data_IF_962966416292
#
_entry.id   IF_962966416292
#
_cell.length_a   1.000
_cell.length_b   1.000
_cell.length_c   1.000
_cell.angle_alpha   90.00
_cell.angle_beta   90.00
_cell.angle_gamma   90.00
#
_symmetry.space_group_name_H-M   'P 1'
#
loop_
_entity.id
_entity.type
_entity.pdbx_description
1 polymer ?
#
# COMPACT_ATOMS: atom_id res chain seq x y z
N UNK A 1 17.56 -28.22 39.25
CA UNK A 1 18.41 -27.20 38.51
C UNK A 1 17.63 -27.90 37.25
N UNK A 2 16.37 -27.37 37.00
CA UNK A 2 15.30 -28.28 36.03
C UNK A 2 14.81 -27.49 34.88
N UNK A 3 15.90 -27.99 33.94
CA UNK A 3 15.96 -27.68 32.13
C UNK A 3 14.46 -27.84 31.94
N UNK A 4 14.09 -26.85 32.12
CA UNK A 4 12.48 -26.73 31.17
C UNK A 4 13.26 -26.30 29.76
N UNK A 5 13.70 -27.23 29.28
CA UNK A 5 13.29 -27.29 27.43
C UNK A 5 12.08 -27.43 27.15
N UNK A 6 11.15 -26.05 26.98
CA UNK A 6 10.27 -26.14 26.48
C UNK A 6 10.27 -26.30 24.91
N UNK A 7 9.47 -27.67 24.44
CA UNK A 7 9.74 -27.40 23.01
C UNK A 7 9.62 -26.43 22.49
N UNK A 8 9.93 -25.70 21.50
CA UNK A 8 9.61 -24.30 20.79
C UNK A 8 9.09 -24.96 19.50
N UNK A 9 7.39 -25.13 20.02
CA UNK A 9 7.30 -25.69 18.38
C UNK A 9 6.92 -24.83 17.27
N UNK A 10 7.01 -25.54 16.23
CA UNK A 10 7.33 -24.23 14.77
C UNK A 10 5.92 -24.43 14.54
N UNK A 11 6.15 -22.86 14.39
CA UNK A 11 4.52 -22.15 14.01
C UNK A 11 4.33 -22.04 12.44
N UNK A 12 3.15 -22.15 12.03
CA UNK A 12 3.24 -21.61 10.86
C UNK A 12 1.98 -20.29 10.94
N UNK A 13 2.16 -19.30 10.15
CA UNK A 13 1.78 -18.42 9.71
C UNK A 13 0.79 -18.61 8.32
N UNK A 14 -0.42 -18.31 8.45
CA UNK A 14 -1.11 -18.13 6.96
C UNK A 14 -1.17 -16.77 6.74
N UNK A 15 -1.33 -16.46 5.48
CA UNK A 15 -1.79 -14.80 5.58
C UNK A 15 -0.42 -13.88 5.58
N UNK A 16 0.39 -14.43 6.26
CA UNK A 16 1.99 -13.75 7.10
C UNK A 16 2.41 -12.32 6.09
N UNK A 17 2.05 -12.16 4.68
CA UNK A 17 2.13 -11.04 4.34
C UNK A 17 1.02 -9.67 4.43
N UNK A 18 -0.14 -10.25 5.19
CA UNK A 18 -1.48 -9.36 5.07
C UNK A 18 -1.19 -8.85 6.55
N UNK A 19 -2.17 -7.50 7.02
CA UNK A 19 -2.06 -7.12 8.31
C UNK A 19 -1.78 -7.66 9.12
N UNK A 20 -3.19 -8.66 9.60
CA UNK A 20 -2.63 -9.06 11.10
C UNK A 20 -1.47 -10.31 10.85
N UNK A 21 -1.35 -11.07 10.14
CA UNK A 21 -0.78 -12.17 9.58
C UNK A 21 0.69 -11.66 9.88
N UNK A 22 1.13 -10.53 9.00
CA UNK A 22 2.64 -9.95 9.25
C UNK A 22 2.84 -9.35 10.57
N UNK A 23 1.48 -8.54 11.06
CA UNK A 23 2.03 -8.46 12.70
C UNK A 23 2.10 -9.55 13.79
N UNK A 24 1.34 -11.01 13.05
CA UNK A 24 1.65 -11.74 14.53
C UNK A 24 3.07 -12.24 14.24
N UNK A 25 3.81 -12.35 12.61
CA UNK A 25 4.96 -12.95 12.87
C UNK A 25 5.71 -12.04 13.28
N UNK A 26 5.66 -10.61 13.55
CA UNK A 26 6.75 -9.52 14.39
C UNK A 26 6.43 -10.06 15.47
N UNK A 27 5.05 -10.24 16.48
CA UNK A 27 4.90 -10.46 17.70
C UNK A 27 5.80 -11.46 18.07
N UNK A 28 5.28 -12.60 17.62
CA UNK A 28 5.97 -13.93 17.79
C UNK A 28 7.72 -13.63 18.09
N UNK A 29 8.07 -12.71 17.15
CA UNK A 29 9.93 -12.77 17.22
C UNK A 29 10.22 -12.28 18.53
N UNK A 30 9.50 -10.96 17.65
CA UNK A 30 9.54 -10.35 19.80
C UNK A 30 10.16 -10.59 20.80
N UNK A 31 8.43 -11.79 20.63
CA UNK A 31 8.18 -12.75 22.30
C UNK A 31 9.12 -13.90 22.09
N UNK A 32 10.24 -14.10 21.14
CA UNK A 32 11.45 -14.81 21.88
C UNK A 32 11.83 -16.15 20.71
N UNK A 33 10.33 -16.39 20.37
CA UNK A 33 9.90 -17.19 19.35
C UNK A 33 10.30 -17.49 17.96
N UNK A 34 11.62 -18.39 17.67
CA UNK A 34 12.38 -18.08 16.80
C UNK A 34 11.73 -19.52 15.54
N UNK A 35 11.28 -20.29 15.78
CA UNK A 35 10.72 -21.45 15.09
C UNK A 35 9.74 -21.11 14.19
N UNK A 36 9.49 -19.67 13.25
CA UNK A 36 8.17 -19.14 12.46
C UNK A 36 8.71 -19.24 10.80
N UNK A 37 7.87 -20.15 10.70
CA UNK A 37 7.51 -20.49 9.41
C UNK A 37 6.32 -19.16 8.65
N UNK A 38 6.37 -18.81 7.49
CA UNK A 38 5.42 -17.95 7.42
C UNK A 38 5.41 -18.60 5.84
N UNK A 39 3.66 -19.07 5.80
CA UNK A 39 3.13 -19.34 4.08
C UNK A 39 2.67 -18.57 2.84
N UNK A 40 3.43 -18.01 2.40
CA UNK A 40 3.24 -17.26 0.96
C UNK A 40 3.28 -17.71 -0.19
N UNK A 41 2.18 -17.05 -1.20
CA UNK A 41 2.17 -17.49 -2.91
C UNK A 41 3.35 -17.26 -3.25
N UNK A 42 4.09 -16.03 -3.04
CA UNK A 42 5.36 -15.31 -3.92
C UNK A 42 6.38 -15.36 -2.96
N UNK A 43 7.22 -15.92 -2.48
CA UNK A 43 8.36 -15.63 -1.57
C UNK A 43 9.01 -14.73 -2.08
N UNK A 44 9.19 -14.20 -3.45
CA UNK A 44 10.17 -13.22 -4.04
C UNK A 44 9.73 -11.80 -3.21
N UNK A 45 8.70 -11.99 -3.34
CA UNK A 45 7.86 -10.59 -3.21
C UNK A 45 7.44 -10.52 -1.44
N UNK A 46 7.54 -11.68 -0.82
CA UNK A 46 7.46 -11.34 0.54
C UNK A 46 8.69 -10.39 0.95
N UNK A 47 8.44 -9.60 2.20
CA UNK A 47 9.42 -8.71 2.57
C UNK A 47 8.81 -8.88 4.11
N UNK A 48 9.60 -9.98 4.93
CA UNK A 48 9.39 -10.31 6.13
C UNK A 48 10.55 -10.38 6.93
N UNK A 49 10.51 -9.87 8.07
CA UNK A 49 11.49 -10.09 8.94
C UNK A 49 12.78 -10.77 9.34
N UNK A 50 13.85 -10.79 9.40
CA UNK A 50 14.87 -12.26 9.04
C UNK A 50 14.62 -12.72 9.76
N UNK A 51 14.99 -13.57 10.35
CA UNK A 51 15.14 -14.97 10.87
C UNK A 51 13.64 -15.74 10.54
N UNK A 52 12.46 -15.66 10.10
CA UNK A 52 11.14 -16.40 9.42
C UNK A 52 11.69 -17.21 7.92
N UNK A 53 11.52 -18.39 8.39
CA UNK A 53 10.97 -19.16 7.09
C UNK A 53 10.10 -19.30 6.52
N UNK A 54 10.22 -18.91 4.78
CA UNK A 54 9.55 -18.56 4.10
C UNK A 54 9.33 -19.44 2.93
N UNK A 55 8.00 -19.81 3.23
CA UNK A 55 7.66 -21.54 2.19
C UNK A 55 6.96 -21.43 1.54
N UNK A 56 6.83 -21.66 0.24
CA UNK A 56 5.65 -21.60 -1.06
C UNK A 56 3.98 -22.39 -0.31
N UNK A 57 3.72 -21.81 -0.51
CA UNK A 57 2.13 -22.78 -0.79
C UNK A 57 0.79 -21.61 -0.59
N UNK A 58 -0.20 -22.13 -1.17
CA UNK A 58 -1.49 -21.57 -1.61
C UNK A 58 -2.79 -22.70 -0.37
N UNK A 59 -3.69 -21.78 -0.21
CA UNK A 59 -4.49 -22.51 1.04
C UNK A 59 -5.81 -22.97 -0.45
N UNK A 60 -5.88 -22.39 -1.92
CA UNK A 60 -6.79 -22.88 -2.85
C UNK A 60 -6.20 -23.94 -3.26
N UNK A 61 -4.92 -24.69 -3.11
CA UNK A 61 -3.67 -25.63 -3.77
C UNK A 61 -3.27 -26.48 -1.93
N UNK A 62 -4.61 -27.53 -1.81
CA UNK A 62 -4.52 -28.29 -0.48
C UNK A 62 -2.89 -29.09 -0.45
N UNK A 63 -2.64 -29.84 -2.07
CA UNK A 63 -1.71 -30.62 -2.40
C UNK A 63 -0.47 -29.35 -2.14
N UNK A 64 -0.07 -27.86 -2.34
CA UNK A 64 0.93 -27.00 -1.52
C UNK A 64 1.38 -26.95 -0.38
N UNK A 65 0.59 -27.49 0.36
CA UNK A 65 0.52 -27.43 1.96
C UNK A 65 1.64 -28.26 2.53
N UNK A 66 1.60 -29.63 2.08
CA UNK A 66 2.82 -30.37 2.60
C UNK A 66 3.86 -29.97 3.06
N UNK A 67 4.82 -29.28 2.10
CA UNK A 67 5.90 -28.71 2.52
C UNK A 67 5.93 -27.61 3.63
N UNK A 68 4.85 -26.53 3.66
CA UNK A 68 4.60 -25.65 4.63
C UNK A 68 4.74 -26.20 6.27
N UNK A 69 3.89 -27.50 5.88
CA UNK A 69 3.25 -28.03 6.93
C UNK A 69 4.36 -29.21 8.15
N UNK A 70 5.37 -29.50 7.54
CA UNK A 70 6.30 -30.67 7.69
C UNK A 70 6.76 -29.55 9.06
N UNK A 71 6.65 -30.61 10.08
CA UNK A 71 7.13 -30.61 11.55
C UNK A 71 6.17 -29.39 12.61
N UNK A 72 5.31 -28.51 11.61
CA UNK A 72 4.61 -27.75 12.21
C UNK A 72 3.72 -28.48 13.19
N UNK A 73 3.31 -27.63 14.64
CA UNK A 73 3.01 -27.97 15.42
C UNK A 73 1.61 -27.16 16.25
N UNK A 74 2.06 -25.86 15.50
CA UNK A 74 1.36 -24.65 16.27
C UNK A 74 0.92 -23.84 14.77
N UNK A 75 -0.36 -23.42 14.17
CA UNK A 75 -0.77 -23.10 13.33
C UNK A 75 -1.63 -21.39 13.41
N UNK A 76 -0.94 -20.09 12.79
CA UNK A 76 -2.33 -19.45 12.50
C UNK A 76 -2.95 -19.61 11.00
N UNK A 77 -4.47 -19.78 11.60
CA UNK A 77 -5.02 -19.68 10.30
C UNK A 77 -5.71 -18.58 9.91
N UNK A 78 -4.93 -17.69 8.91
CA UNK A 78 -5.71 -16.59 7.82
C UNK A 78 -6.60 -17.10 6.74
N UNK A 79 -7.91 -17.43 6.58
CA UNK A 79 -8.43 -17.87 5.68
C UNK A 79 -8.37 -16.94 4.43
N UNK A 80 -8.20 -17.02 2.92
CA UNK A 80 -7.63 -16.30 2.05
C UNK A 80 -9.03 -15.42 1.48
N UNK A 81 -10.02 -16.54 1.58
CA UNK A 81 -11.38 -16.02 0.37
C UNK A 81 -12.58 -15.75 1.78
N UNK A 82 -13.55 -15.63 0.62
CA UNK A 82 -14.85 -14.70 1.27
C UNK A 82 -15.66 -16.20 1.73
N UNK A 83 -15.62 -17.24 0.87
CA UNK A 83 -16.03 -18.20 0.80
C UNK A 83 -15.13 -19.49 1.24
N UNK A 84 -14.90 -20.44 1.72
CA UNK A 84 -14.59 -21.38 2.38
C UNK A 84 -15.33 -22.98 1.62
N UNK A 85 -14.79 -22.50 0.32
CA UNK A 85 -14.95 -23.09 -1.07
C UNK A 85 -14.77 -24.71 -0.98
N UNK A 86 -14.72 -26.09 -1.53
CA UNK A 86 -14.95 -26.96 -1.46
C UNK A 86 -13.52 -27.88 -1.42
N UNK A 87 -12.49 -26.84 -1.03
CA UNK A 87 -10.88 -27.16 -1.08
C UNK A 87 -10.57 -27.43 0.44
N UNK A 88 -11.94 -26.49 1.27
CA UNK A 88 -11.25 -26.43 2.80
C UNK A 88 -11.37 -27.44 3.57
N UNK A 89 -12.68 -28.38 3.30
CA UNK A 89 -12.08 -30.01 4.25
C UNK A 89 -11.02 -30.85 4.03
N UNK A 90 -10.40 -30.67 3.01
CA UNK A 90 -8.81 -30.92 2.86
C UNK A 90 -7.99 -30.13 3.03
N UNK A 91 -7.73 -28.77 2.93
CA UNK A 91 -6.92 -28.21 3.75
C UNK A 91 -6.94 -28.38 4.89
N UNK A 92 -8.01 -28.61 5.65
CA UNK A 92 -8.51 -28.57 7.25
C UNK A 92 -8.10 -29.72 7.56
N UNK A 93 -8.28 -31.09 7.11
CA UNK A 93 -7.43 -32.50 7.34
C UNK A 93 -6.00 -32.10 7.39
N UNK A 94 -5.53 -31.99 6.17
CA UNK A 94 -3.47 -31.51 6.16
C UNK A 94 -3.37 -30.46 7.52
N UNK A 95 -3.98 -29.47 7.58
CA UNK A 95 -3.19 -28.71 8.72
C UNK A 95 -3.56 -29.48 10.04
N UNK A 96 -4.71 -30.21 10.67
CA UNK A 96 -4.76 -30.47 11.72
C UNK A 96 -4.31 -32.01 12.10
N UNK A 97 -3.53 -32.49 10.80
CA UNK A 97 -2.82 -34.07 11.34
C UNK A 97 -2.13 -34.23 11.44
N UNK A 98 -1.21 -33.33 11.74
CA UNK A 98 0.00 -32.91 12.46
C UNK A 98 0.23 -32.00 13.81
N UNK A 99 -0.72 -30.91 13.08
CA UNK A 99 -0.43 -29.40 13.79
C UNK A 99 -1.51 -29.94 15.78
N UNK A 100 -0.81 -29.82 16.49
CA UNK A 100 -1.44 -30.00 17.69
C UNK A 100 -2.84 -28.91 17.56
N UNK A 101 -1.80 -27.57 17.45
CA UNK A 101 -2.67 -26.37 17.75
C UNK A 101 -3.65 -25.44 16.28
N UNK A 102 -4.40 -25.38 16.56
CA UNK A 102 -4.84 -24.16 15.30
C UNK A 102 -5.59 -22.41 16.43
N UNK A 103 -4.70 -21.92 15.93
CA UNK A 103 -5.54 -20.68 16.58
C UNK A 103 -6.16 -19.83 15.26
N UNK A 104 -7.32 -19.57 15.19
CA UNK A 104 -8.32 -19.26 13.38
C UNK A 104 -8.68 -17.41 13.55
N UNK A 105 -8.30 -16.55 12.99
CA UNK A 105 -8.75 -15.58 12.75
C UNK A 105 -10.21 -15.41 11.81
N UNK A 106 -11.02 -15.59 12.84
CA UNK A 106 -12.93 -15.64 12.54
C UNK A 106 -13.36 -14.69 12.34
N UNK A 107 -14.59 -14.38 12.05
CA UNK A 107 -15.66 -12.63 12.08
C UNK A 107 -16.57 -13.22 13.24
N UNK A 108 -17.16 -11.96 13.75
CA UNK A 108 -17.77 -11.89 14.98
C UNK A 108 -19.42 -12.28 14.64
N UNK A 109 -19.57 -12.20 12.95
CA UNK A 109 -20.62 -13.08 12.45
C UNK A 109 -21.29 -14.38 12.53
N UNK A 110 -19.61 -14.59 12.72
CA UNK A 110 -19.28 -16.52 12.34
C UNK A 110 -20.54 -17.59 13.58
N UNK A 111 -21.05 -18.11 13.29
CA UNK A 111 -21.79 -19.11 13.99
C UNK A 111 -22.80 -20.12 13.64
N UNK A 112 -23.46 -21.13 14.45
CA UNK A 112 -24.60 -21.91 13.55
C UNK A 112 -25.72 -20.84 13.32
N UNK A 113 -25.71 -19.79 13.26
CA UNK A 113 -26.91 -19.03 12.65
C UNK A 113 -26.32 -18.17 11.44
N UNK A 114 -25.00 -18.23 11.18
CA UNK A 114 -24.85 -17.77 10.34
C UNK A 114 -24.64 -18.71 8.71
N UNK A 115 -24.99 -19.98 8.75
CA UNK A 115 -24.70 -21.11 7.92
C UNK A 115 -24.88 -20.71 6.15
N UNK A 116 -25.70 -19.76 6.04
CA UNK A 116 -26.72 -18.81 4.87
C UNK A 116 -25.69 -17.66 4.65
N UNK A 117 -25.27 -17.35 5.66
CA UNK A 117 -24.59 -15.51 5.38
C UNK A 117 -23.31 -15.64 4.52
N UNK A 118 -23.24 -15.29 3.30
CA UNK A 118 -22.34 -15.17 2.72
C UNK A 118 -20.63 -15.49 2.68
N UNK A 119 -20.41 -14.63 4.12
CA UNK A 119 -19.36 -13.93 4.29
C UNK A 119 -19.51 -15.03 5.69
N UNK A 120 -20.17 -14.39 6.76
CA UNK A 120 -20.35 -14.96 7.72
C UNK A 120 -20.24 -16.49 7.94
N UNK A 121 -20.77 -17.09 7.07
CA UNK A 121 -21.00 -18.71 6.86
C UNK A 121 -19.75 -19.56 6.34
N UNK A 122 -18.84 -18.82 5.85
CA UNK A 122 -17.55 -19.37 5.50
C UNK A 122 -16.87 -19.20 6.77
N UNK A 123 -16.40 -18.83 7.27
CA UNK A 123 -16.28 -18.72 8.98
C UNK A 123 -16.73 -19.85 9.58
N UNK A 124 -17.92 -19.70 9.34
CA UNK A 124 -18.45 -20.68 10.50
C UNK A 124 -18.55 -22.53 10.08
N UNK A 125 -18.26 -22.60 8.32
CA UNK A 125 -17.46 -23.63 8.06
C UNK A 125 -16.75 -24.25 8.70
N UNK A 126 -15.69 -23.39 8.24
CA UNK A 126 -14.01 -23.43 9.10
C UNK A 126 -13.96 -23.30 10.64
N UNK A 127 -14.74 -22.76 11.24
CA UNK A 127 -14.61 -23.31 12.87
C UNK A 127 -15.51 -24.95 12.93
N UNK A 128 -16.47 -25.19 12.21
CA UNK A 128 -16.57 -26.31 12.24
C UNK A 128 -15.80 -27.38 12.19
N UNK A 129 -15.27 -27.45 10.99
CA UNK A 129 -14.24 -28.27 10.83
C UNK A 129 -13.08 -28.59 11.81
N UNK A 130 -12.88 -27.54 11.99
CA UNK A 130 -11.94 -27.29 12.85
C UNK A 130 -12.44 -27.30 14.12
N UNK A 131 -13.24 -27.52 15.00
CA UNK A 131 -14.22 -27.90 16.05
C UNK A 131 -14.39 -29.53 15.75
N UNK A 132 -14.82 -30.19 14.99
CA UNK A 132 -14.49 -31.84 14.73
C UNK A 132 -13.42 -32.05 14.10
N UNK A 133 -12.11 -31.78 14.03
CA UNK A 133 -11.16 -32.45 14.19
C UNK A 133 -9.72 -32.49 15.02
N UNK A 134 -10.35 -32.15 16.27
CA UNK A 134 -9.60 -33.29 17.76
C UNK A 134 -8.44 -31.83 17.85
N UNK A 135 -8.31 -31.21 17.10
CA UNK A 135 -6.92 -29.85 16.98
C UNK A 135 -7.15 -29.28 18.92
N UNK A 136 -6.19 -28.31 19.45
CA UNK A 136 -6.40 -27.43 20.27
C UNK A 136 -7.07 -26.40 19.48
N UNK A 137 -8.07 -25.98 19.34
CA UNK A 137 -8.50 -24.82 18.40
C UNK A 137 -8.93 -23.38 19.59
N UNK A 138 -8.60 -22.67 18.95
CA UNK A 138 -8.74 -20.88 19.34
C UNK A 138 -9.77 -19.92 18.23
N UNK A 139 -10.64 -19.85 18.14
CA UNK A 139 -11.13 -18.51 17.69
C UNK A 139 -11.36 -17.27 17.46
N UNK A 140 -10.49 -15.97 16.94
CA UNK A 140 -9.94 -14.91 17.23
C UNK A 140 -10.82 -14.43 16.23
N UNK A 141 -12.55 -13.98 16.53
CA UNK A 141 -13.71 -13.54 15.82
C UNK A 141 -13.36 -11.64 15.79
N UNK A 142 -12.56 -11.55 15.09
CA UNK A 142 -12.48 -9.98 14.73
C UNK A 142 -14.21 -8.91 14.29
N UNK A 143 -14.49 -8.23 14.73
CA UNK A 143 -15.42 -7.42 14.71
C UNK A 143 -14.98 -6.48 12.96
N UNK A 144 -15.34 -5.04 13.50
CA UNK A 144 -15.15 -4.20 12.29
C UNK A 144 -13.49 -3.78 12.52
N UNK A 145 -13.02 -3.56 11.42
CA UNK A 145 -11.44 -3.74 11.23
C UNK A 145 -11.23 -2.33 10.83
N UNK A 146 -10.44 -1.67 11.59
CA UNK A 146 -9.80 -0.24 11.07
C UNK A 146 -9.08 -0.27 9.52
N UNK A 147 -8.37 -1.46 9.60
CA UNK A 147 -7.52 -1.60 7.84
C UNK A 147 -8.83 -1.61 6.98
N UNK A 148 -10.22 -1.56 6.75
CA UNK A 148 -10.91 -1.19 5.61
C UNK A 148 -10.67 -0.04 5.96
N UNK A 149 -10.57 1.35 6.17
CA UNK A 149 -10.90 2.47 6.38
C UNK A 149 -9.45 3.02 5.19
N UNK A 150 -8.33 1.99 4.79
CA UNK A 150 -7.52 2.89 3.95
C UNK A 150 -8.32 2.35 2.76
N UNK A 151 -9.80 2.01 2.35
CA UNK A 151 -10.14 2.28 1.08
C UNK A 151 -10.56 3.49 0.74
N UNK A 152 -10.41 4.56 2.20
CA UNK A 152 -10.65 6.26 1.71
C UNK A 152 -9.48 6.61 1.48
N UNK A 153 -8.52 5.95 1.57
CA UNK A 153 -6.86 6.36 1.25
C UNK A 153 -6.63 7.53 0.09
N UNK A 154 -7.17 7.30 -0.57
CA UNK A 154 -7.11 8.10 -2.26
C UNK A 154 -7.78 9.10 -2.05
N UNK A 155 -9.50 9.11 -1.65
CA UNK A 155 -10.08 10.49 -1.53
C UNK A 155 -9.42 11.39 -0.55
N UNK A 156 -9.38 11.11 0.83
CA UNK A 156 -8.38 11.97 1.84
C UNK A 156 -7.38 12.49 0.93
N UNK A 157 -5.95 11.29 0.27
CA UNK A 157 -5.29 12.61 -0.40
C UNK A 157 -5.56 13.04 -1.99
N UNK A 158 -6.64 13.18 -2.28
CA UNK A 158 -6.73 13.70 -3.15
C UNK A 158 -7.72 14.74 -3.53
N UNK A 159 -8.90 14.27 -2.83
CA UNK A 159 -10.12 15.25 -3.42
C UNK A 159 -10.67 16.03 -1.49
N UNK A 160 -9.73 15.30 -0.44
CA UNK A 160 -10.66 15.63 0.86
C UNK A 160 -11.77 15.41 1.24
N UNK A 161 -12.12 15.08 0.56
CA UNK A 161 -13.72 14.30 0.83
C UNK A 161 -14.16 13.01 0.68
N UNK A 162 -14.59 12.28 1.77
CA UNK A 162 -15.26 11.05 1.95
C UNK A 162 -16.56 10.74 2.04
N UNK A 163 -16.71 9.91 1.06
CA UNK A 163 -18.65 9.90 0.80
C UNK A 163 -19.13 8.46 0.87
N UNK A 164 -19.59 8.26 1.53
CA UNK A 164 -20.38 6.66 2.05
C UNK A 164 -21.88 7.20 2.32
N UNK A 165 -22.58 5.64 2.37
CA UNK A 165 -24.18 6.08 2.84
C UNK A 165 -24.08 5.48 3.99
N UNK A 166 -24.72 5.85 4.92
CA UNK A 166 -24.87 5.43 6.20
C UNK A 166 -24.21 6.27 7.33
N UNK A 167 -24.16 7.32 7.02
CA UNK A 167 -23.20 8.12 7.67
C UNK A 167 -23.19 7.64 9.66
N UNK A 168 -24.50 7.63 10.11
CA UNK A 168 -24.33 7.04 11.56
C UNK A 168 -24.47 5.56 11.86
N UNK A 169 -23.66 5.12 10.50
CA UNK A 169 -23.60 3.37 11.38
C UNK A 169 -22.37 3.86 12.21
N UNK A 170 -22.09 2.84 13.22
CA UNK A 170 -21.37 2.52 14.19
C UNK A 170 -20.23 1.38 13.88
N UNK A 171 -19.09 1.20 14.49
CA UNK A 171 -17.83 -0.24 13.89
C UNK A 171 -17.41 0.00 15.69
N UNK A 172 -16.93 -0.83 15.95
CA UNK A 172 -15.88 -0.68 17.18
C UNK A 172 -14.78 -1.45 16.46
N UNK A 173 -14.07 -0.66 15.31
CA UNK A 173 -13.14 -0.53 14.85
C UNK A 173 -12.06 -1.40 15.50
N UNK A 174 -11.69 -3.27 15.17
CA UNK A 174 -10.15 -3.32 15.73
C UNK A 174 -8.86 -2.98 15.09
N UNK A 175 -8.07 -2.57 15.51
CA UNK A 175 -6.75 -2.59 15.19
C UNK A 175 -6.24 -3.78 15.03
N UNK A 176 -5.35 -4.28 13.64
CA UNK A 176 -4.84 -5.38 13.43
C UNK A 176 -3.45 -6.01 14.56
N UNK A 177 -3.17 -4.94 15.17
CA UNK A 177 -2.27 -5.24 16.18
C UNK A 177 -2.81 -5.82 16.88
N UNK A 178 -3.76 -5.56 17.37
CA UNK A 178 -4.67 -6.57 18.56
C UNK A 178 -5.17 -7.96 18.51
N UNK A 179 -5.83 -7.77 16.63
CA UNK A 179 -6.10 -9.22 16.65
C UNK A 179 -4.93 -10.80 16.72
N UNK A 180 -3.97 -9.50 16.38
CA UNK A 180 -2.32 -10.37 16.13
C UNK A 180 -2.19 -10.67 17.67
N UNK A 181 -2.19 -9.81 18.54
CA UNK A 181 -1.96 -10.18 19.90
C UNK A 181 -2.51 -10.71 20.62
N UNK A 182 -4.13 -11.13 20.63
CA UNK A 182 -5.17 -12.10 21.07
C UNK A 182 -4.54 -13.04 20.15
N UNK A 183 -4.02 -13.60 19.05
CA UNK A 183 -4.11 -14.76 18.33
C UNK A 183 -2.81 -15.30 19.04
N UNK A 184 -1.82 -14.42 18.85
CA UNK A 184 0.00 -15.01 19.29
C UNK A 184 -0.46 -15.31 20.92
N UNK A 185 -0.95 -14.62 21.52
CA UNK A 185 -1.05 -15.28 22.66
C UNK A 185 -2.14 -16.24 22.90
N UNK A 186 -3.30 -16.63 22.27
CA UNK A 186 -3.74 -18.01 22.28
C UNK A 186 -2.85 -18.98 21.49
N UNK A 187 -1.91 -18.41 20.68
CA UNK A 187 -0.73 -19.64 20.28
C UNK A 187 0.00 -20.07 20.65
N UNK A 188 0.66 -19.40 22.26
CA UNK A 188 1.82 -19.82 22.90
C UNK A 188 1.67 -20.24 24.33
N UNK A 189 -0.18 -19.76 24.48
CA UNK A 189 -0.42 -20.23 26.12
C UNK A 189 -1.35 -21.14 26.32
N UNK A 190 -1.59 -21.71 26.99
CA UNK A 190 -2.80 -22.62 26.87
C UNK A 190 -3.93 -22.57 27.90
N UNK A 191 -3.84 -21.15 28.19
CA UNK A 191 -5.36 -20.41 28.77
C UNK A 191 -6.53 -20.43 27.79
N UNK A 192 -6.15 -20.16 26.65
CA UNK A 192 -7.30 -20.35 25.19
C UNK A 192 -7.67 -21.41 24.41
N UNK A 193 -7.06 -22.60 25.38
CA UNK A 193 -8.07 -23.49 24.35
C UNK A 193 -9.33 -23.80 24.07
N UNK A 194 -9.86 -24.26 23.22
CA UNK A 194 -11.25 -24.13 22.61
C UNK A 194 -12.17 -23.08 23.27
N UNK A 195 -11.71 -21.51 22.98
CA UNK A 195 -12.12 -20.31 23.44
C UNK A 195 -12.27 -19.69 21.81
N UNK A 196 -13.25 -18.92 21.98
CA UNK A 196 -13.86 -17.90 21.31
C UNK A 196 -13.54 -15.88 21.80
N UNK A 197 -12.86 -15.61 21.30
CA UNK A 197 -12.98 -14.35 21.57
C UNK A 197 -13.47 -13.30 20.43
N UNK A 198 -14.54 -12.43 20.70
CA UNK A 198 -15.21 -11.63 20.21
C UNK A 198 -14.19 -9.96 20.24
N UNK A 199 -13.48 -9.98 19.26
CA UNK A 199 -12.35 -9.04 20.00
C UNK A 199 -13.04 -7.35 18.60
N UNK A 200 -12.83 -6.22 19.32
CA UNK A 200 -13.63 -5.04 19.03
C UNK A 200 -12.34 -3.92 19.31
N UNK A 201 -12.32 -2.99 18.55
CA UNK A 201 -11.59 -1.38 19.27
C UNK A 201 -12.30 -1.15 20.45
N UNK A 202 -11.80 -0.15 21.20
CA UNK A 202 -11.90 -0.02 22.75
C UNK A 202 -13.55 1.22 22.49
N UNK A 203 -13.80 1.51 21.53
CA UNK A 203 -14.57 2.70 20.72
C UNK A 203 -15.46 2.30 19.78
N UNK A 204 -16.89 2.72 19.59
CA UNK A 204 -17.84 2.02 18.88
C UNK A 204 -17.66 4.00 18.19
N UNK A 205 -17.38 4.04 16.58
CA UNK A 205 -17.31 4.96 16.12
C UNK A 205 -18.20 5.06 14.93
N UNK A 206 -19.03 6.42 14.39
CA UNK A 206 -19.13 6.06 13.18
C UNK A 206 -18.31 6.84 12.01
N UNK A 207 -18.77 7.08 11.45
CA UNK A 207 -17.81 7.11 9.88
C UNK A 207 -17.55 8.83 9.74
N UNK A 208 -18.09 9.70 9.90
CA UNK A 208 -18.20 10.56 10.06
C UNK A 208 -16.95 11.55 11.14
N UNK A 209 -17.29 10.51 12.40
CA UNK A 209 -15.93 10.90 13.56
C UNK A 209 -14.71 9.87 12.99
N UNK A 210 -14.76 8.75 12.33
CA UNK A 210 -13.73 8.17 11.78
C UNK A 210 -12.86 8.93 10.71
N UNK A 211 -13.07 10.12 10.08
CA UNK A 211 -12.74 10.64 9.14
C UNK A 211 -12.30 12.06 9.82
N UNK A 212 -12.86 12.44 10.99
CA UNK A 212 -12.61 13.23 11.93
C UNK A 212 -11.46 13.16 12.16
N UNK A 213 -10.84 12.08 12.50
CA UNK A 213 -10.14 11.26 13.51
C UNK A 213 -9.04 11.28 12.40
N UNK A 214 -8.93 10.93 10.99
CA UNK A 214 -8.12 10.77 10.45
C UNK A 214 -7.66 12.29 9.91
N UNK A 215 -8.32 13.44 9.68
CA UNK A 215 -8.33 14.65 9.51
C UNK A 215 -7.28 15.51 10.67
N UNK A 216 -7.97 15.05 11.69
CA UNK A 216 -6.99 15.38 13.23
C UNK A 216 -5.35 14.86 13.17
N UNK A 217 -5.38 13.70 12.97
CA UNK A 217 -4.01 12.93 12.76
C UNK A 217 -3.22 13.58 11.70
N UNK A 218 -3.57 13.55 10.45
CA UNK A 218 -2.96 14.30 9.08
C UNK A 218 -2.95 15.51 9.13
N UNK A 219 -3.75 16.37 10.02
CA UNK A 219 -3.62 17.63 9.59
C UNK A 219 -4.57 18.21 9.02
N UNK A 220 -5.03 17.13 7.72
CA UNK A 220 -5.72 17.37 6.51
C UNK A 220 -7.05 18.15 7.04
N UNK A 221 -7.66 18.96 6.08
CA UNK A 221 -9.09 19.66 5.75
C UNK A 221 -10.13 18.80 5.18
N UNK A 222 -10.13 17.34 6.22
CA UNK A 222 -11.29 16.40 5.47
C UNK A 222 -12.54 16.96 5.94
N UNK A 223 -13.12 15.99 5.38
CA UNK A 223 -15.06 16.58 5.15
C UNK A 223 -15.51 15.13 4.82
N UNK A 224 -16.90 14.17 5.96
CA UNK A 224 -17.24 13.74 4.97
C UNK A 224 -19.24 14.13 4.57
N UNK A 225 -19.51 13.63 3.84
CA UNK A 225 -20.44 13.62 2.95
C UNK A 225 -21.26 12.36 2.69
N UNK A 226 -22.58 12.46 3.41
CA UNK A 226 -23.23 11.40 3.17
C UNK A 226 -23.87 11.37 2.03
N UNK A 227 -23.62 10.27 1.11
CA UNK A 227 -24.59 9.72 0.13
C UNK A 227 -25.57 9.00 0.00
N UNK A 228 -26.39 9.39 -1.31
CA UNK A 228 -28.27 8.41 -1.45
C UNK A 228 -27.52 7.29 -1.40
N UNK A 229 -28.28 6.13 -0.90
CA UNK A 229 -27.83 4.86 -0.55
C UNK A 229 -27.96 4.07 -2.14
N UNK A 230 -29.26 4.57 -2.89
CA UNK A 230 -29.32 4.45 -4.42
C UNK A 230 -27.73 4.53 -5.47
N UNK A 231 -27.28 5.61 -4.87
CA UNK A 231 -26.02 6.15 -6.04
C UNK A 231 -24.54 5.10 -5.13
N UNK A 232 -24.51 4.65 -3.96
CA UNK A 232 -24.20 3.57 -3.03
C UNK A 232 -23.86 2.69 -3.50
N UNK A 233 -24.91 2.13 -3.98
CA UNK A 233 -25.28 0.80 -4.66
C UNK A 233 -24.53 0.24 -6.12
N UNK A 234 -24.42 1.44 -6.75
CA UNK A 234 -23.29 1.25 -7.73
C UNK A 234 -21.71 1.02 -7.59
N UNK A 235 -21.60 1.22 -6.42
CA UNK A 235 -20.24 0.75 -5.62
C UNK A 235 -20.04 -0.41 -5.41
N UNK A 236 -20.94 -1.32 -4.54
CA UNK A 236 -21.34 -1.97 -3.92
C UNK A 236 -21.01 -3.42 -5.16
N UNK A 237 -22.06 -3.06 -6.04
CA UNK A 237 -21.77 -3.90 -7.38
C UNK A 237 -20.52 -3.96 -7.95
N UNK A 238 -19.58 -3.37 -7.47
CA UNK A 238 -18.12 -3.52 -8.14
C UNK A 238 -17.51 -4.77 -7.30
N UNK A 239 -17.78 -5.08 -5.98
CA UNK A 239 -16.87 -5.75 -5.30
C UNK A 239 -17.60 -6.60 -4.72
N UNK A 240 -18.94 -7.04 -4.31
CA UNK A 240 -19.87 -7.61 -4.31
C UNK A 240 -20.93 -8.37 -5.18
N UNK A 241 -21.38 -9.50 -5.16
CA UNK A 241 -22.32 -10.22 -5.81
C UNK A 241 -23.57 -10.15 -6.05
N UNK A 242 -24.22 -9.53 -7.07
CA UNK A 242 -25.52 -8.87 -6.96
C UNK A 242 -26.71 -8.93 -6.01
N UNK A 243 -27.06 -10.28 -5.58
CA UNK A 243 -27.46 -11.02 -4.77
C UNK A 243 -27.38 -10.34 -3.10
N UNK A 244 -25.88 -10.52 -3.33
CA UNK A 244 -25.35 -10.05 -1.64
C UNK A 244 -25.45 -8.33 -1.32
N UNK A 245 -25.82 -7.50 -2.36
CA UNK A 245 -26.07 -5.77 -2.20
C UNK A 245 -27.32 -5.47 -1.50
N UNK A 246 -28.70 -5.99 -1.42
CA UNK A 246 -29.45 -5.64 -1.20
C UNK A 246 -28.81 -6.15 0.66
N UNK A 247 -28.72 -7.04 0.95
CA UNK A 247 -28.40 -7.47 2.62
C UNK A 247 -27.24 -6.89 3.01
N UNK A 248 -26.19 -6.60 2.36
CA UNK A 248 -25.44 -5.99 2.82
C UNK A 248 -25.90 -4.12 3.14
N UNK A 249 -26.59 -3.85 2.19
CA UNK A 249 -27.25 -2.15 2.55
C UNK A 249 -28.32 -2.36 3.62
N UNK A 250 -28.84 -3.50 3.35
CA UNK A 250 -29.85 -3.60 4.78
C UNK A 250 -29.16 -4.12 6.53
N UNK A 251 -27.99 -4.95 6.39
CA UNK A 251 -26.92 -5.06 7.33
C UNK A 251 -26.41 -3.66 7.75
N UNK A 252 -26.09 -2.60 6.75
CA UNK A 252 -25.49 -1.27 6.94
C UNK A 252 -26.32 -0.53 7.58
N UNK A 253 -27.89 -0.05 7.43
CA UNK A 253 -29.00 0.56 8.08
C UNK A 253 -29.69 0.31 9.32
N UNK A 254 -28.95 -1.07 9.54
CA UNK A 254 -28.94 -1.86 10.89
C UNK A 254 -27.90 -1.31 12.02
N UNK A 255 -27.21 -1.36 11.36
CA UNK A 255 -25.82 -0.86 12.29
C UNK A 255 -25.84 0.95 12.37
N UNK A 256 -26.92 1.52 12.08
CA UNK A 256 -27.40 3.02 12.39
C UNK A 256 -28.32 3.17 13.43
N UNK A 257 -28.77 1.84 13.70
CA UNK A 257 -29.71 1.70 14.45
C UNK A 257 -28.66 1.17 16.12
N UNK A 258 -28.41 0.18 15.31
CA UNK A 258 -27.77 -0.67 16.48
C UNK A 258 -26.38 -0.48 16.76
N UNK A 259 -25.50 0.21 17.54
CA UNK A 259 -24.06 0.26 17.38
C UNK A 259 -22.99 -0.98 17.66
N UNK A 260 -22.36 -1.51 16.64
CA UNK A 260 -21.67 -2.83 17.42
C UNK A 260 -21.08 -2.55 18.77
N UNK A 261 -21.14 -4.25 19.14
CA UNK A 261 -20.45 -3.90 20.76
C UNK A 261 -18.92 -3.64 20.87
N UNK A 262 -18.94 -3.23 21.84
CA UNK A 262 -17.03 -2.69 22.30
C UNK A 262 -17.19 -4.33 23.72
N UNK A 263 -16.09 -4.58 23.23
CA UNK A 263 -15.68 -5.77 24.22
C UNK A 263 -14.06 -5.73 24.59
N UNK A 264 -14.36 -6.86 25.99
CA UNK A 264 -12.58 -6.32 26.62
C UNK A 264 -11.51 -7.68 26.54
N UNK A 265 -12.42 -8.10 25.28
CA UNK A 265 -11.53 -9.30 25.03
C UNK A 265 -9.72 -9.12 24.76
N UNK A 266 -9.61 -8.00 23.95
CA UNK A 266 -7.76 -7.41 24.28
C UNK A 266 -7.88 -7.20 25.48
N UNK A 267 -7.87 -6.25 26.34
CA UNK A 267 -7.55 -6.47 27.98
C UNK A 267 -7.65 -7.69 28.74
N UNK A 268 -8.50 -8.89 28.10
CA UNK A 268 -8.46 -10.19 29.31
C UNK A 268 -7.41 -11.10 28.97
N UNK A 269 -7.33 -10.66 27.18
CA UNK A 269 -6.45 -11.78 27.24
C UNK A 269 -4.93 -11.19 27.32
N UNK A 270 -4.69 -10.11 26.95
CA UNK A 270 -3.20 -9.39 26.65
C UNK A 270 -2.66 -8.74 27.60
N UNK A 271 -3.16 -8.23 28.64
CA UNK A 271 -3.19 -7.83 29.65
C UNK A 271 -3.08 -5.94 29.49
N UNK A 272 -3.34 -5.54 28.56
CA UNK A 272 -3.37 -4.05 27.98
C UNK A 272 -4.61 -3.65 27.12
N UNK A 273 -4.99 -2.02 27.40
CA UNK A 273 -6.28 -1.86 26.26
C UNK A 273 -5.97 -2.55 25.05
N UNK A 274 -6.95 -2.30 24.53
CA UNK A 274 -7.07 -2.02 23.40
C UNK A 274 -6.66 -1.03 22.57
N UNK A 275 -6.23 -1.00 21.64
CA UNK A 275 -5.71 0.57 20.80
C UNK A 275 -6.58 1.33 19.90
N UNK A 276 -6.37 2.31 20.32
CA UNK A 276 -7.78 3.04 19.61
C UNK A 276 -7.68 3.65 18.65
N UNK A 277 -8.83 3.91 17.41
CA UNK A 277 -8.75 4.36 16.08
C UNK A 277 -7.69 5.15 15.82
N UNK A 278 -7.35 5.80 16.31
CA UNK A 278 -6.89 7.26 16.63
C UNK A 278 -5.29 6.72 16.36
N UNK A 279 -4.57 5.74 17.53
CA UNK A 279 -3.91 5.26 17.34
C UNK A 279 -3.49 4.51 15.82
N UNK A 280 -4.34 3.86 15.32
CA UNK A 280 -4.28 3.28 14.21
C UNK A 280 -4.27 3.87 13.35
N UNK A 281 -4.55 5.30 13.18
CA UNK A 281 -4.29 6.17 12.29
C UNK A 281 -3.66 6.84 11.95
N UNK A 282 -2.38 7.14 13.68
CA UNK A 282 -1.35 7.36 13.57
C UNK A 282 0.05 6.32 13.10
N UNK A 283 -0.36 5.09 13.11
CA UNK A 283 0.48 3.87 12.45
C UNK A 283 0.75 4.09 11.42
N UNK A 284 -0.60 4.32 10.71
CA UNK A 284 -1.24 4.65 9.30
C UNK A 284 -0.90 5.96 8.42
N UNK A 285 -0.56 7.05 9.11
CA UNK A 285 -0.59 8.02 8.89
C UNK A 285 0.17 8.32 7.16
N UNK A 286 0.77 7.46 7.27
CA UNK A 286 1.65 7.26 5.79
C UNK A 286 0.80 7.10 4.34
N UNK A 287 -0.09 6.22 5.20
CA UNK A 287 -1.30 5.88 3.71
C UNK A 287 -2.13 6.78 3.51
N UNK A 288 -2.39 7.82 4.02
CA UNK A 288 -3.49 9.20 4.29
C UNK A 288 -3.15 10.42 3.75
N UNK A 289 -1.63 10.41 4.15
CA UNK A 289 -1.25 11.78 3.71
C UNK A 289 -0.78 11.40 2.19
N UNK A 290 -1.01 12.77 1.12
CA UNK A 290 -0.52 12.90 -0.17
C UNK A 290 0.70 12.52 -0.23
N UNK A 291 1.05 11.87 -1.60
CA UNK A 291 2.28 11.73 -1.94
C UNK A 291 3.19 12.97 -1.83
N UNK A 292 3.93 12.74 -0.96
CA UNK A 292 4.69 14.20 -0.87
C UNK A 292 5.44 13.29 -2.37
N UNK A 293 5.80 14.28 -3.46
CA UNK A 293 6.50 14.00 -4.67
C UNK A 293 7.26 13.38 -4.14
N UNK A 294 8.29 11.76 -3.97
CA UNK A 294 9.14 11.22 -3.25
C UNK A 294 10.38 11.43 -3.42
N UNK A 295 10.60 12.06 -2.12
CA UNK A 295 12.34 13.01 -1.83
C UNK A 295 12.40 13.62 -2.78
N UNK A 296 11.97 14.80 -2.60
CA UNK A 296 12.11 16.09 -3.48
C UNK A 296 13.65 15.61 -4.45
N UNK A 297 13.80 15.42 -5.55
CA UNK A 297 14.77 15.06 -6.45
C UNK A 297 15.98 15.69 -5.99
N UNK A 298 16.69 15.25 -5.63
CA UNK A 298 18.13 16.22 -5.48
C UNK A 298 18.47 16.46 -6.83
N UNK A 299 18.98 17.70 -6.90
CA UNK A 299 19.85 18.47 -8.56
C UNK A 299 20.37 17.39 -9.01
N UNK A 300 21.27 16.20 -8.80
CA UNK A 300 22.05 15.51 -8.78
C UNK A 300 21.41 14.72 -9.52
N UNK A 301 19.87 14.02 -8.93
CA UNK A 301 19.55 13.02 -9.94
C UNK A 301 18.56 13.66 -11.04
N UNK A 302 18.00 14.92 -10.75
CA UNK A 302 18.01 15.35 -11.88
C UNK A 302 18.45 15.49 -12.91
N UNK A 303 19.06 16.10 -12.64
CA UNK A 303 20.48 16.25 -14.01
C UNK A 303 21.03 14.82 -14.43
N UNK A 304 21.11 13.87 -13.63
CA UNK A 304 21.65 12.67 -14.11
C UNK A 304 20.66 12.45 -14.76
N UNK A 305 18.86 12.27 -14.96
CA UNK A 305 18.13 11.73 -15.60
C UNK A 305 17.66 12.26 -16.77
N UNK A 306 17.82 14.01 -16.57
CA UNK A 306 18.14 14.52 -18.10
C UNK A 306 19.02 13.96 -19.19
N UNK A 307 20.04 13.92 -18.96
CA UNK A 307 21.04 13.77 -19.40
C UNK A 307 21.15 12.17 -19.97
N UNK A 308 20.50 11.72 -19.26
CA UNK A 308 20.01 10.05 -20.16
C UNK A 308 19.58 10.07 -20.51
N UNK A 309 17.62 10.90 -20.58
CA UNK A 309 16.72 11.09 -21.56
C UNK A 309 17.38 11.55 -22.75
N UNK A 310 18.29 12.85 -22.46
CA UNK A 310 18.57 13.66 -23.81
C UNK A 310 19.75 12.79 -24.46
N UNK A 311 20.09 11.58 -23.97
CA UNK A 311 21.49 10.88 -24.60
C UNK A 311 20.70 9.43 -25.13
N UNK A 312 19.51 9.56 -25.29
CA UNK A 312 18.23 8.29 -25.67
C UNK A 312 17.56 9.21 -26.84
N UNK A 313 17.85 10.12 -26.92
CA UNK A 313 16.17 11.00 -27.33
C UNK A 313 15.00 10.70 -27.30
N UNK A 314 14.88 10.62 -25.93
CA UNK A 314 14.02 10.42 -25.11
C UNK A 314 13.34 11.80 -24.77
N UNK A 315 12.35 12.02 -25.93
CA UNK A 315 12.23 13.56 -25.70
C UNK A 315 11.04 14.19 -24.92
N UNK A 316 9.79 13.15 -25.18
CA UNK A 316 8.94 12.56 -24.27
C UNK A 316 8.89 12.60 -22.75
N UNK A 317 9.89 11.63 -22.71
CA UNK A 317 10.48 11.67 -21.28
C UNK A 317 10.81 12.65 -20.35
N UNK A 318 11.27 14.00 -20.92
CA UNK A 318 11.51 15.07 -20.53
C UNK A 318 10.37 15.67 -19.31
N UNK A 319 8.97 15.61 -19.50
CA UNK A 319 8.10 16.21 -18.76
C UNK A 319 8.44 15.28 -17.61
N UNK A 320 9.11 14.46 -17.65
CA UNK A 320 8.70 13.72 -15.88
C UNK A 320 10.27 14.34 -15.29
N UNK A 321 10.73 15.46 -15.70
CA UNK A 321 11.88 16.06 -14.93
C UNK A 321 11.38 17.70 -15.22
N UNK A 322 10.99 18.34 -16.18
CA UNK A 322 10.41 19.36 -16.25
C UNK A 322 9.34 19.98 -15.20
N UNK A 323 9.23 21.24 -14.98
CA UNK A 323 8.03 21.45 -14.46
C UNK A 323 6.90 22.11 -15.38
N UNK A 324 5.82 22.40 -15.45
CA UNK A 324 4.47 22.56 -16.34
C UNK A 324 4.68 24.08 -16.31
N UNK A 325 5.33 24.91 -15.23
CA UNK A 325 5.58 26.17 -15.11
C UNK A 325 7.27 26.71 -16.09
N UNK A 326 7.89 25.67 -16.56
CA UNK A 326 9.58 25.66 -16.98
C UNK A 326 9.27 26.76 -18.16
N UNK A 327 10.37 27.51 -18.02
CA UNK A 327 11.00 28.51 -18.84
C UNK A 327 12.60 28.48 -19.34
N UNK A 328 12.53 28.52 -20.96
CA UNK A 328 13.46 28.53 -21.08
C UNK A 328 14.24 30.21 -21.69
N UNK A 329 15.49 30.46 -21.09
CA UNK A 329 15.79 31.89 -21.36
C UNK A 329 17.27 31.87 -22.28
N UNK A 330 16.87 32.28 -23.54
CA UNK A 330 18.08 32.88 -24.78
C UNK A 330 18.14 33.24 -25.86
N UNK A 331 19.47 33.83 -26.14
CA UNK A 331 19.72 34.46 -27.46
C UNK A 331 19.56 33.33 -28.40
N UNK A 332 18.71 33.67 -29.89
CA UNK A 332 18.37 32.47 -30.72
C UNK A 332 19.63 32.71 -31.91
N UNK A 333 20.49 34.00 -31.96
CA UNK A 333 21.35 34.70 -32.26
C UNK A 333 22.64 34.92 -31.96
N UNK A 334 22.76 34.61 -31.00
CA UNK A 334 23.67 35.76 -29.80
C UNK A 334 23.98 36.94 -29.79
N UNK A 335 23.19 37.79 -30.97
CA UNK A 335 23.18 38.96 -30.89
C UNK A 335 22.00 40.13 -30.52
N UNK A 336 20.82 39.00 -30.78
CA UNK A 336 19.67 39.59 -30.44
C UNK A 336 19.38 39.55 -28.67
N UNK A 337 18.06 40.26 -28.11
CA UNK A 337 18.14 39.83 -26.23
C UNK A 337 17.66 38.97 -26.17
N UNK A 338 18.02 38.37 -25.10
CA UNK A 338 17.48 37.08 -24.78
C UNK A 338 15.76 36.97 -24.39
N UNK A 339 15.24 36.04 -25.35
CA UNK A 339 13.91 35.95 -25.48
C UNK A 339 13.44 34.96 -24.23
N UNK A 340 12.15 34.94 -23.60
CA UNK A 340 11.71 33.74 -22.93
C UNK A 340 10.83 33.18 -23.51
N UNK A 341 11.23 31.73 -23.51
CA UNK A 341 10.03 30.77 -23.98
C UNK A 341 9.68 30.08 -23.06
N UNK A 342 8.11 29.71 -22.62
CA UNK A 342 7.15 29.19 -22.10
C UNK A 342 7.01 28.05 -22.34
N UNK A 343 7.15 26.31 -21.41
CA UNK A 343 6.34 25.20 -21.92
C UNK A 343 5.52 25.40 -23.12
N UNK A 344 4.33 25.91 -22.96
CA UNK A 344 3.20 25.78 -23.66
C UNK A 344 3.56 26.29 -25.16
N UNK A 345 4.96 27.04 -25.31
CA UNK A 345 5.55 27.27 -26.73
C UNK A 345 6.45 26.87 -27.26
N UNK A 346 6.98 25.79 -26.40
CA UNK A 346 8.39 24.92 -26.82
C UNK A 346 8.51 24.29 -27.85
N UNK A 347 7.18 23.23 -28.21
CA UNK A 347 7.04 22.53 -29.49
C UNK A 347 6.98 23.85 -30.90
N UNK A 348 6.21 24.56 -31.00
CA UNK A 348 6.46 25.72 -32.33
C UNK A 348 8.56 26.33 -32.02
N UNK A 349 8.33 25.91 -30.79
CA UNK A 349 9.78 26.45 -31.13
C UNK A 349 10.89 25.84 -31.40
N UNK A 350 10.89 24.68 -31.19
CA UNK A 350 11.94 23.45 -31.67
C UNK A 350 11.29 23.28 -33.20
N UNK A 351 9.91 23.20 -33.27
CA UNK A 351 10.12 23.21 -35.16
C UNK A 351 10.85 23.85 -35.62
N UNK A 352 10.72 25.25 -35.56
CA UNK A 352 11.38 26.62 -36.26
C UNK A 352 13.07 26.36 -36.05
N UNK A 353 13.63 26.04 -35.11
CA UNK A 353 14.81 25.17 -35.04
C UNK A 353 15.24 24.22 -36.05
N UNK A 354 14.65 23.13 -35.87
CA UNK A 354 14.63 22.14 -37.14
C UNK A 354 14.60 22.47 -38.63
N UNK A 355 13.73 23.19 -38.75
CA UNK A 355 13.71 24.17 -40.06
C UNK A 355 14.97 24.68 -40.79
N UNK A 356 15.68 24.65 -39.51
CA UNK A 356 16.85 26.12 -40.40
C UNK A 356 18.34 25.12 -39.75
N UNK A 357 17.85 24.32 -38.38
CA UNK A 357 19.34 23.47 -38.26
C UNK A 357 19.14 22.00 -38.77
N UNK A 358 20.09 21.20 -39.34
CA UNK A 358 19.93 20.06 -39.22
C UNK A 358 20.84 19.15 -38.54
N UNK A 359 20.84 18.31 -37.72
CA UNK A 359 21.66 18.09 -36.32
C UNK A 359 21.95 16.56 -36.54
N UNK A 360 23.27 16.33 -36.71
CA UNK A 360 23.76 14.89 -37.02
C UNK A 360 24.38 14.13 -35.93
N UNK A 361 24.36 15.00 -35.28
CA UNK A 361 25.02 14.56 -33.81
C UNK A 361 25.07 15.41 -32.77
N UNK A 362 25.14 14.95 -31.39
CA UNK A 362 25.03 15.48 -30.36
C UNK A 362 26.36 14.87 -29.13
N UNK A 363 27.12 15.54 -28.61
CA UNK A 363 28.39 14.94 -27.63
C UNK A 363 27.29 15.84 -26.49
N UNK A 364 27.44 15.50 -25.39
CA UNK A 364 26.52 15.48 -23.77
C UNK A 364 27.58 15.44 -22.76
N UNK A 365 28.11 16.36 -22.39
CA UNK A 365 29.19 16.56 -20.78
C UNK A 365 28.50 16.21 -19.72
N UNK A 366 29.19 15.42 -19.12
CA UNK A 366 28.75 15.25 -17.48
C UNK A 366 28.51 16.01 -16.62
N UNK A 367 26.98 16.25 -16.08
CA UNK A 367 26.15 17.53 -15.45
C UNK A 367 27.48 18.07 -14.61
N UNK A 368 27.44 19.23 -14.60
CA UNK A 368 27.99 20.10 -13.44
C UNK A 368 26.71 20.66 -12.63
N UNK A 369 26.68 19.92 -10.81
CA UNK A 369 25.86 20.25 -10.15
C UNK A 369 26.80 21.17 -8.75
N UNK A 370 25.69 22.22 -8.83
CA UNK A 370 26.20 23.13 -7.39
C UNK A 370 24.50 23.67 -6.70
N UNK A 371 23.98 23.32 -5.82
CA UNK A 371 22.86 23.78 -5.35
C UNK A 371 21.86 23.43 -5.98
N UNK A 372 21.02 24.08 -6.00
CA UNK A 372 19.74 24.40 -6.87
C UNK A 372 20.05 24.20 -8.59
N UNK A 373 21.07 24.22 -8.72
CA UNK A 373 21.10 24.25 -9.86
C UNK A 373 22.44 23.12 -11.00
N UNK A 374 22.12 23.36 -12.04
CA UNK A 374 23.19 22.20 -12.76
C UNK A 374 23.52 22.57 -14.11
N UNK A 375 24.43 22.62 -14.74
CA UNK A 375 25.03 23.05 -16.01
C UNK A 375 25.96 21.83 -17.13
N UNK A 376 25.00 21.78 -18.09
CA UNK A 376 25.34 20.88 -19.45
C UNK A 376 26.25 21.57 -20.48
N UNK A 377 27.17 21.38 -20.99
CA UNK A 377 27.88 21.44 -22.45
C UNK A 377 27.17 20.82 -23.38
N UNK A 378 26.72 21.05 -24.23
CA UNK A 378 26.63 20.16 -25.58
C UNK A 378 27.29 20.82 -26.76
N UNK A 379 27.39 19.91 -27.82
CA UNK A 379 28.62 20.07 -28.78
C UNK A 379 27.64 19.38 -29.56
N UNK A 380 27.06 19.99 -30.60
CA UNK A 380 26.17 19.54 -31.77
C UNK A 380 27.42 19.77 -33.03
N UNK A 381 26.66 18.38 -33.78
CA UNK A 381 27.31 18.19 -35.46
C UNK A 381 26.43 18.67 -36.19
N UNK A 382 26.17 19.67 -37.13
CA UNK A 382 25.42 20.24 -37.73
C UNK A 382 25.45 21.48 -39.14
N UNK A 383 24.44 20.95 -39.77
CA UNK A 383 24.33 21.62 -40.92
C UNK A 383 23.14 22.71 -40.96
N UNK A 384 23.92 24.02 -41.18
CA UNK A 384 22.70 25.12 -41.40
C UNK A 384 22.10 24.64 -42.43
N UNK A 385 20.56 24.71 -42.55
CA UNK A 385 19.95 24.33 -43.75
C UNK A 385 20.29 25.72 -45.15
N UNK A 386 20.02 26.55 -44.33
CA UNK A 386 19.85 27.99 -45.79
C UNK A 386 21.39 28.38 -46.50
N UNK A 387 22.56 27.91 -45.70
CA UNK A 387 23.77 27.81 -46.64
C UNK A 387 24.17 26.51 -47.00
N UNK A 388 23.83 25.39 -46.15
CA UNK A 388 24.40 24.14 -46.57
C UNK A 388 25.69 24.03 -45.42
N UNK A 389 26.24 24.83 -44.73
CA UNK A 389 27.54 25.18 -44.27
C UNK A 389 27.56 23.93 -43.55
N UNK A 390 28.08 23.11 -42.62
CA UNK A 390 28.33 22.17 -41.71
C UNK A 390 29.77 22.45 -40.88
N UNK A 391 28.90 22.75 -39.48
CA UNK A 391 30.01 22.67 -38.48
C UNK A 391 30.07 22.41 -36.91
N UNK A 392 30.90 22.62 -36.43
CA UNK A 392 30.38 21.96 -34.50
C UNK A 392 30.12 23.31 -33.97
N UNK A 393 29.19 23.43 -33.32
CA UNK A 393 28.47 24.57 -32.30
C UNK A 393 28.69 24.06 -30.65
N UNK A 394 28.97 24.70 -29.72
CA UNK A 394 28.43 24.60 -28.77
C UNK A 394 27.80 25.52 -27.68
N UNK A 395 27.14 24.67 -26.77
CA UNK A 395 26.19 25.48 -25.69
C UNK A 395 26.14 25.22 -24.87
N UNK A 396 26.43 25.65 -23.82
CA UNK A 396 26.13 26.14 -22.67
C UNK A 396 25.19 26.14 -21.36
N UNK A 397 24.07 25.31 -21.17
CA UNK A 397 22.69 25.36 -20.43
C UNK A 397 22.89 25.28 -18.94
N UNK A 398 22.50 26.65 -18.38
CA UNK A 398 22.11 26.24 -16.49
C UNK A 398 20.93 25.99 -16.49
N UNK A 399 20.82 25.22 -15.73
CA UNK A 399 19.14 24.88 -15.24
C UNK A 399 18.90 24.70 -13.46
N UNK A 400 18.11 25.25 -13.59
CA UNK A 400 17.28 25.70 -11.91
C UNK A 400 16.94 24.55 -11.56
N UNK A 401 16.41 24.04 -10.58
CA UNK A 401 15.73 22.78 -9.90
C UNK A 401 15.12 23.53 -8.85
N UNK A 402 13.78 23.40 -8.80
CA UNK A 402 12.75 23.09 -7.69
C UNK A 402 12.27 22.37 -7.44
N UNK A 403 11.04 22.23 -6.01
CA UNK A 403 10.82 20.68 -5.90
C UNK A 403 10.98 19.47 -6.62
N UNK A 404 12.59 19.39 -6.65
CA UNK A 404 12.44 18.13 -7.83
C UNK A 404 12.41 18.18 -9.05
N UNK A 405 12.00 19.51 -10.10
CA UNK A 405 11.93 19.58 -11.24
C UNK A 405 12.38 20.62 -12.11
N UNK A 406 13.01 20.64 -13.32
CA UNK A 406 13.44 21.63 -13.64
C UNK A 406 12.39 23.00 -14.29
N UNK A 407 12.47 23.77 -13.63
CA UNK A 407 11.86 25.16 -13.27
C UNK A 407 12.53 26.14 -14.68
N UNK A 408 14.21 26.54 -15.07
CA UNK A 408 14.06 27.27 -15.78
C UNK A 408 15.58 26.71 -16.86
N UNK A 409 15.94 27.24 -17.46
CA UNK A 409 17.00 26.76 -18.69
C UNK A 409 17.69 28.00 -18.93
N UNK A 410 18.68 28.37 -18.69
CA UNK A 410 19.70 29.63 -19.75
C UNK A 410 20.65 29.26 -20.37
N UNK A 411 20.54 29.70 -21.59
CA UNK A 411 21.57 28.90 -22.45
C UNK A 411 22.23 30.25 -22.71
N UNK A 412 23.83 30.08 -22.81
CA UNK A 412 24.75 30.45 -23.05
C UNK A 412 25.47 30.03 -24.59
N UNK A 413 25.75 30.29 -25.93
CA UNK A 413 26.37 29.53 -26.80
C UNK A 413 28.07 30.40 -26.92
N UNK A 414 28.54 29.15 -27.05
CA UNK A 414 30.35 29.47 -26.69
C UNK A 414 30.91 30.12 -28.05
N UNK A 415 30.03 29.78 -29.36
CA UNK A 415 30.08 30.57 -30.65
C UNK A 415 28.93 30.48 -31.54
N UNK A 416 28.67 31.74 -32.08
CA UNK A 416 27.62 32.21 -33.15
C UNK A 416 27.33 30.78 -33.26
N UNK A 417 26.24 30.02 -33.92
CA UNK A 417 25.43 29.07 -34.56
C UNK A 417 25.86 30.10 -36.04
N UNK A 418 25.71 29.19 -37.15
CA UNK A 418 26.26 30.16 -38.58
C UNK A 418 25.30 30.65 -38.46
N UNK A 419 24.95 32.66 -38.84
CA UNK A 419 24.30 33.21 -38.68
C UNK A 419 24.73 33.99 -39.31
N UNK A 420 25.16 34.25 -40.50
CA UNK A 420 25.18 35.51 -41.21
C UNK A 420 24.34 36.17 -42.35
#
# INVERSE_FOLDING_TARGET
MDDHSETHGKYLVTGATGKVGGSAVRQLLDAGHTNVRALVRDPDRARLPAGVEVVRGDLSDAASLDAALDGVTRVLLVWPTLHADDTAPEVMSRITRDARRVVYLSSMGAGDAAANDPVNGSHARIERLLRESGVEWTFVRGGGFAGNDLGWAEDVRTTGVVREPFAGWHRSSVHEADLAAVAVRALTTDDHVCAVHDVTGPEALDQAERVRIIGEVTGLPLRFEEMPVEEAREGFLAWLPPEAVEDTITELAELTKAPEPVTAAVEEVTGRPALTYRRWVADHIADFLPERPSEIRSTGRVAREYVELMSRGDFDGLDRVHSPDYVRVGSDDMTGPAVEIRADAMDDHMETVDETVEIHGVEIDPPLVRGDRFAIRFTFDSTFRPTGERGTNSKVSLYTVRDGLIVREEVFFHEPPHVR
#
